data_IF_865412378886
#
_entry.id   IF_865412378886
#
_cell.length_a   1.000
_cell.length_b   1.000
_cell.length_c   1.000
_cell.angle_alpha   90.00
_cell.angle_beta   90.00
_cell.angle_gamma   90.00
#
_symmetry.space_group_name_H-M   'P 1'
#
loop_
_entity.id
_entity.type
_entity.pdbx_description
1 polymer ?
#
# COMPACT_ATOMS: atom_id res chain seq x y z
N UNK A 1 -4.69 -10.26 -21.22
CA UNK A 1 -5.67 -11.82 -20.03
C UNK A 1 -6.16 -12.60 -21.13
N UNK A 2 -6.78 -12.03 -22.07
CA UNK A 2 -7.71 -13.36 -23.02
C UNK A 2 -7.18 -14.64 -22.93
N UNK A 3 -5.92 -14.92 -22.84
CA UNK A 3 -5.23 -15.99 -23.10
C UNK A 3 -5.02 -16.55 -21.92
N UNK A 4 -4.78 -16.11 -20.71
CA UNK A 4 -4.50 -16.46 -19.74
C UNK A 4 -6.01 -17.09 -18.79
N UNK A 5 -6.88 -16.16 -19.27
CA UNK A 5 -8.20 -16.83 -18.73
C UNK A 5 -8.70 -18.17 -19.78
N UNK A 6 -7.71 -18.88 -20.17
CA UNK A 6 -8.50 -19.78 -20.63
C UNK A 6 -8.13 -21.33 -20.42
N UNK A 7 -6.35 -20.77 -19.16
CA UNK A 7 -6.05 -21.96 -18.11
C UNK A 7 -7.19 -22.58 -17.29
N UNK A 8 -7.31 -23.72 -17.44
CA UNK A 8 -8.01 -24.66 -16.77
C UNK A 8 -7.29 -23.82 -15.31
N UNK A 9 -9.02 -24.14 -14.30
CA UNK A 9 -8.93 -24.00 -13.23
C UNK A 9 -8.83 -22.24 -12.83
N UNK A 10 -8.81 -21.28 -14.11
CA UNK A 10 -8.24 -19.90 -13.62
C UNK A 10 -10.07 -19.54 -13.45
N UNK A 11 -10.53 -18.89 -12.36
CA UNK A 11 -11.68 -17.89 -12.04
C UNK A 11 -12.05 -16.83 -12.37
N UNK A 12 -10.77 -15.78 -12.57
CA UNK A 12 -10.90 -14.45 -12.58
C UNK A 12 -9.70 -13.68 -13.07
N UNK A 13 -9.59 -12.59 -13.89
CA UNK A 13 -8.08 -11.85 -14.05
C UNK A 13 -8.69 -10.65 -13.85
N UNK A 14 -8.26 -9.80 -13.22
CA UNK A 14 -8.86 -8.13 -12.70
C UNK A 14 -7.28 -7.75 -13.11
N UNK A 15 -7.75 -6.30 -13.48
CA UNK A 15 -6.82 -5.50 -13.64
C UNK A 15 -7.09 -3.95 -13.53
N UNK A 16 -6.73 -2.86 -13.80
CA UNK A 16 -7.10 -1.48 -13.34
C UNK A 16 -8.46 -0.94 -13.70
N UNK A 17 -8.80 -2.14 -15.11
CA UNK A 17 -10.25 -1.66 -15.67
C UNK A 17 -11.12 -1.98 -13.99
N UNK A 18 -11.48 -2.77 -14.16
CA UNK A 18 -11.67 -3.80 -13.71
C UNK A 18 -12.39 -3.61 -12.03
N UNK A 19 -11.29 -2.65 -11.24
CA UNK A 19 -11.32 -2.33 -9.75
C UNK A 19 -12.08 -0.64 -9.24
N UNK A 20 -12.65 -0.43 -8.40
CA UNK A 20 -12.97 0.68 -7.96
C UNK A 20 -12.15 1.95 -8.65
N UNK A 21 -12.34 3.11 -8.40
CA UNK A 21 -11.36 4.25 -9.09
C UNK A 21 -11.18 5.41 -8.20
N UNK A 22 -12.06 4.79 -7.12
CA UNK A 22 -11.83 5.98 -5.58
C UNK A 22 -10.49 5.42 -5.32
N UNK A 23 -9.63 6.58 -5.38
CA UNK A 23 -8.16 6.46 -4.00
C UNK A 23 -8.45 6.10 -2.71
N UNK A 24 -7.67 5.40 -1.92
CA UNK A 24 -7.55 5.27 -0.56
C UNK A 24 -6.28 5.48 -0.25
N UNK A 25 -5.98 5.94 1.50
CA UNK A 25 -5.00 6.16 1.96
C UNK A 25 -4.42 4.62 2.52
N UNK A 26 -3.85 3.72 2.47
CA UNK A 26 -3.17 2.24 2.44
C UNK A 26 -2.29 2.37 3.92
N UNK A 27 -2.06 3.44 4.41
CA UNK A 27 -1.76 3.66 5.68
C UNK A 27 -2.68 4.34 7.02
N UNK A 28 -2.60 4.80 8.15
CA UNK A 28 -3.27 5.76 8.68
C UNK A 28 -4.01 4.66 9.84
N UNK A 29 -3.01 5.38 11.33
CA UNK A 29 -3.36 4.71 12.54
C UNK A 29 -4.57 5.53 13.32
N UNK A 30 -4.85 6.81 12.40
CA UNK A 30 -5.92 8.01 13.16
C UNK A 30 -6.96 8.18 12.06
N UNK A 31 -7.67 9.03 12.50
CA UNK A 31 -8.83 9.76 11.31
C UNK A 31 -9.10 11.18 11.96
N UNK A 32 -8.45 11.91 10.60
CA UNK A 32 -8.26 11.97 9.48
C UNK A 32 -7.30 11.21 9.10
N UNK A 33 -6.78 10.69 8.20
CA UNK A 33 -5.46 9.94 8.15
C UNK A 33 -4.27 10.72 7.89
N UNK A 34 -3.02 10.46 7.94
CA UNK A 34 -2.12 11.74 7.81
C UNK A 34 -1.61 10.91 6.69
N UNK A 35 -1.48 10.06 5.99
CA UNK A 35 -1.42 9.40 4.60
C UNK A 35 -2.28 9.84 3.84
N UNK A 36 -1.81 10.36 2.41
CA UNK A 36 -2.32 11.10 1.45
C UNK A 36 -3.62 9.34 1.07
N UNK A 37 -4.32 9.47 -0.01
CA UNK A 37 -5.21 9.22 -0.31
C UNK A 37 -4.55 8.98 -2.21
N UNK A 38 -4.01 8.03 -2.45
CA UNK A 38 -2.80 7.89 -3.53
C UNK A 38 -3.02 6.80 -3.81
N UNK A 39 -3.57 5.53 -3.80
CA UNK A 39 -3.56 3.95 -3.58
C UNK A 39 -5.12 3.96 -4.68
N UNK A 40 -5.07 2.80 -5.27
CA UNK A 40 -5.93 2.41 -5.81
C UNK A 40 -5.95 0.90 -5.59
N UNK A 41 -6.44 0.04 -5.79
CA UNK A 41 -6.63 -1.45 -5.38
C UNK A 41 -5.58 -1.88 -6.83
N UNK A 42 -6.09 -1.43 -7.73
CA UNK A 42 -5.13 -1.81 -9.89
C UNK A 42 -4.40 -0.30 -9.92
N UNK A 43 -3.96 0.25 -10.05
CA UNK A 43 -3.89 1.47 -11.05
C UNK A 43 -3.26 1.35 -12.54
N UNK A 44 -3.07 1.75 -13.21
CA UNK A 44 -2.65 2.39 -14.97
C UNK A 44 -1.70 2.86 -14.67
N UNK A 45 -1.05 3.51 -13.72
CA UNK A 45 0.12 4.13 -13.14
C UNK A 45 0.83 3.44 -11.77
N UNK A 46 1.69 2.64 -12.90
CA UNK A 46 2.81 2.27 -11.73
C UNK A 46 3.84 3.09 -11.34
N UNK A 47 4.19 2.79 -10.46
CA UNK A 47 5.31 3.71 -9.61
C UNK A 47 6.90 3.07 -8.93
N UNK A 48 6.40 1.77 -9.02
CA UNK A 48 7.55 1.24 -8.03
C UNK A 48 7.56 -0.56 -9.00
N UNK A 49 9.09 -1.42 -8.06
CA UNK A 49 9.07 -2.29 -8.43
C UNK A 49 8.25 -3.02 -6.91
N UNK A 50 7.09 -3.87 -7.70
CA UNK A 50 6.10 -4.55 -6.49
C UNK A 50 5.24 -3.95 -6.54
N UNK A 51 4.47 -2.69 -7.37
CA UNK A 51 3.65 -2.12 -7.49
C UNK A 51 2.42 -2.80 -8.44
N UNK A 52 1.06 -3.44 -7.38
CA UNK A 52 0.50 -4.53 -8.38
C UNK A 52 -0.48 -4.62 -10.18
N UNK A 53 -0.18 -5.00 -10.84
CA UNK A 53 -0.45 -4.78 -11.68
C UNK A 53 -1.44 -5.57 -12.45
N UNK A 54 -2.11 -6.92 -12.02
CA UNK A 54 -3.62 -6.83 -11.86
C UNK A 54 -3.66 -8.42 -10.91
N UNK A 55 -4.55 -9.18 -10.55
CA UNK A 55 -5.11 -9.80 -9.49
C UNK A 55 -5.48 -10.98 -10.68
N UNK A 56 -4.90 -12.40 -10.20
CA UNK A 56 -5.15 -13.45 -10.69
C UNK A 56 -6.34 -14.76 -10.02
N UNK A 57 -6.98 -15.19 -9.67
CA UNK A 57 -7.88 -15.87 -9.07
C UNK A 57 -7.87 -17.10 -10.18
N UNK A 58 -7.65 -18.44 -9.21
CA UNK A 58 -7.97 -19.90 -9.71
C UNK A 58 -7.94 -20.42 -8.06
N UNK A 59 -8.04 -21.81 -8.95
CA UNK A 59 -8.59 -22.93 -7.64
C UNK A 59 -7.38 -23.41 -6.93
N UNK A 60 -6.10 -23.01 -7.55
CA UNK A 60 -4.90 -23.36 -6.86
C UNK A 60 -4.01 -22.74 -7.27
N UNK A 61 -2.81 -23.00 -6.48
CA UNK A 61 -1.63 -21.82 -6.89
C UNK A 61 -0.66 -22.56 -8.37
N UNK A 62 -1.20 -23.54 -8.68
CA UNK A 62 -0.67 -24.04 -10.10
C UNK A 62 -0.97 -23.49 -11.21
N UNK A 63 -2.41 -23.51 -10.97
CA UNK A 63 -3.28 -22.53 -12.49
C UNK A 63 -2.83 -21.28 -12.07
N UNK A 64 -2.91 -20.27 -11.12
CA UNK A 64 -2.50 -19.38 -11.06
C UNK A 64 -1.04 -19.19 -11.24
N UNK A 65 -0.19 -19.79 -10.73
CA UNK A 65 1.23 -19.60 -11.83
C UNK A 65 1.15 -19.80 -13.21
N UNK A 66 0.31 -20.84 -13.88
CA UNK A 66 0.60 -20.94 -14.98
C UNK A 66 -0.35 -19.76 -16.10
N UNK A 67 -0.95 -19.02 -15.36
CA UNK A 67 -1.88 -18.05 -15.97
C UNK A 67 -1.24 -16.73 -15.87
N UNK A 68 -0.47 -16.83 -14.81
CA UNK A 68 0.89 -15.62 -14.65
C UNK A 68 1.82 -15.42 -15.61
N UNK A 69 2.22 -16.29 -15.86
CA UNK A 69 3.22 -16.57 -16.90
C UNK A 69 2.88 -16.52 -17.86
N UNK A 70 1.53 -16.56 -18.88
CA UNK A 70 0.76 -16.01 -19.74
C UNK A 70 0.37 -14.72 -19.83
N UNK A 71 0.17 -13.66 -18.73
CA UNK A 71 0.21 -12.71 -18.68
C UNK A 71 1.31 -11.46 -19.40
N UNK A 72 0.97 -10.92 -20.76
CA UNK A 72 1.81 -9.71 -21.64
C UNK A 72 1.31 -8.20 -21.04
N UNK A 73 2.61 -8.01 -20.22
CA UNK A 73 2.01 -6.31 -19.70
C UNK A 73 3.44 -5.61 -21.16
N UNK A 74 2.69 -4.33 -21.41
CA UNK A 74 2.99 -3.68 -22.53
C UNK A 74 3.21 -2.57 -21.22
N UNK A 75 4.61 -1.85 -20.90
CA UNK A 75 4.63 -0.37 -20.27
C UNK A 75 5.22 0.47 -21.41
N UNK A 76 4.38 1.95 -21.14
CA UNK A 76 5.27 3.14 -21.34
C UNK A 76 6.06 3.27 -20.42
N UNK A 77 7.22 3.04 -20.44
CA UNK A 77 8.09 3.43 -19.31
C UNK A 77 8.37 5.13 -19.40
N UNK A 78 8.21 5.94 -18.15
CA UNK A 78 7.86 7.16 -18.24
C UNK A 78 9.58 7.41 -17.09
N UNK A 79 9.84 8.55 -17.37
CA UNK A 79 10.68 9.56 -16.15
C UNK A 79 10.63 9.30 -15.01
N UNK A 80 11.65 8.25 -14.42
CA UNK A 80 11.72 8.01 -12.64
C UNK A 80 12.08 8.95 -12.14
N UNK A 81 11.88 9.35 -10.45
CA UNK A 81 12.46 10.33 -9.88
C UNK A 81 12.78 8.96 -8.43
N UNK A 82 13.92 8.89 -8.81
CA UNK A 82 14.87 7.81 -7.50
C UNK A 82 15.43 8.48 -6.70
N UNK A 83 15.44 9.75 -6.71
CA UNK A 83 16.46 10.23 -5.14
C UNK A 83 15.97 11.41 -4.79
N UNK A 84 15.44 11.07 -3.41
CA UNK A 84 14.43 12.11 -2.81
C UNK A 84 14.96 13.81 -2.64
N UNK A 85 16.37 13.57 -2.14
CA UNK A 85 16.72 15.18 -2.32
C UNK A 85 16.66 15.72 -3.67
N UNK A 86 16.20 15.50 -4.82
CA UNK A 86 15.81 15.78 -6.14
C UNK A 86 14.20 16.08 -6.35
N UNK A 87 13.49 15.14 -5.27
CA UNK A 87 12.11 14.62 -5.66
C UNK A 87 11.30 15.87 -5.73
N UNK A 88 11.55 16.69 -4.64
CA UNK A 88 10.68 18.09 -4.02
C UNK A 88 11.08 19.13 -5.26
N UNK A 89 9.68 19.39 -6.03
CA UNK A 89 9.85 20.71 -7.29
C UNK A 89 9.76 20.16 -8.36
N UNK A 90 10.31 18.51 -8.87
CA UNK A 90 11.13 17.85 -9.50
C UNK A 90 9.62 18.16 -10.59
N UNK A 91 10.23 18.63 -11.58
CA UNK A 91 9.06 18.79 -13.36
C UNK A 91 8.54 16.99 -13.38
N UNK A 92 9.02 16.04 -13.07
CA UNK A 92 8.37 14.34 -12.91
C UNK A 92 7.36 14.47 -11.68
N UNK A 93 6.44 14.02 -12.41
CA UNK A 93 5.68 14.07 -10.82
C UNK A 93 5.16 12.36 -10.39
N UNK A 94 5.20 12.40 -9.41
CA UNK A 94 4.72 10.90 -9.01
C UNK A 94 3.45 10.71 -9.33
N UNK A 95 2.99 11.85 -8.37
CA UNK A 95 1.34 11.82 -7.97
C UNK A 95 0.36 12.90 -9.25
N UNK A 96 1.13 12.63 -10.28
CA UNK A 96 0.12 13.64 -11.39
C UNK A 96 -1.36 13.72 -10.69
N UNK A 97 -2.14 12.56 -10.59
CA UNK A 97 -3.44 12.80 -10.45
C UNK A 97 -4.18 13.89 -10.01
N UNK A 98 -5.29 14.47 -10.29
CA UNK A 98 -6.02 15.33 -9.64
C UNK A 98 -7.60 14.57 -8.57
N UNK A 99 -7.15 13.69 -8.66
CA UNK A 99 -7.90 12.54 -7.52
C UNK A 99 -7.53 12.55 -6.40
N UNK A 100 -6.01 12.62 -6.29
CA UNK A 100 -5.01 12.75 -4.63
C UNK A 100 -5.79 13.61 -4.19
N UNK A 101 -5.38 13.02 -2.62
CA UNK A 101 -5.91 14.09 -1.79
C UNK A 101 -5.20 14.07 -0.47
N UNK A 102 -4.81 15.04 0.62
CA UNK A 102 -4.50 14.73 1.60
C UNK A 102 -5.95 15.25 2.51
N UNK A 103 -6.29 14.77 3.63
CA UNK A 103 -7.13 15.14 4.29
C UNK A 103 -6.66 15.51 5.86
N UNK A 104 -5.53 14.85 5.99
CA UNK A 104 -4.75 16.41 7.34
C UNK A 104 -3.83 16.89 7.31
N UNK A 105 -3.55 17.96 7.72
CA UNK A 105 -2.93 19.46 7.33
C UNK A 105 -1.31 19.05 7.47
N UNK A 106 -0.86 17.99 7.15
CA UNK A 106 0.75 17.71 7.15
C UNK A 106 1.83 18.62 6.19
N UNK A 107 1.24 19.13 5.10
CA UNK A 107 1.69 20.34 4.19
C UNK A 107 2.35 19.51 2.76
N UNK A 108 0.96 18.10 2.65
CA UNK A 108 1.62 17.54 1.46
C UNK A 108 1.04 18.13 0.22
N UNK A 109 1.69 17.94 -0.45
CA UNK A 109 1.15 18.86 -2.00
C UNK A 109 1.92 17.92 -2.82
N UNK A 110 0.88 17.11 -3.49
CA UNK A 110 1.69 16.29 -5.10
C UNK A 110 2.05 16.67 -6.13
N UNK A 111 1.66 17.88 -6.48
CA UNK A 111 1.91 18.70 -7.42
C UNK A 111 3.41 19.64 -7.35
N UNK A 112 4.20 19.09 -6.33
CA UNK A 112 5.43 19.25 -5.91
C UNK A 112 6.16 18.04 -4.97
N UNK A 113 5.69 17.16 -4.96
CA UNK A 113 6.00 15.97 -4.90
C UNK A 113 6.18 15.51 -3.79
N UNK A 114 5.36 16.38 -2.80
CA UNK A 114 5.51 17.01 -1.08
C UNK A 114 4.67 16.03 -0.21
N UNK A 115 5.12 14.87 0.09
CA UNK A 115 4.21 13.71 0.86
C UNK A 115 3.66 14.69 2.16
N UNK A 116 4.82 15.39 2.54
CA UNK A 116 4.66 15.84 4.61
C UNK A 116 5.30 17.22 4.65
N UNK A 117 5.17 18.25 4.97
CA UNK A 117 6.10 19.09 5.45
C UNK A 117 5.42 20.03 6.53
N UNK A 118 6.24 19.88 7.52
CA UNK A 118 5.81 20.04 9.58
C UNK A 118 6.94 20.81 10.13
N UNK A 119 6.55 22.21 10.33
CA UNK A 119 7.94 22.76 11.34
C UNK A 119 7.18 23.36 12.56
N UNK A 120 7.68 23.18 13.35
CA UNK A 120 7.90 23.47 14.77
C UNK A 120 8.69 24.09 15.50
N UNK A 121 8.24 25.42 15.99
CA UNK A 121 9.53 25.71 16.95
C UNK A 121 8.98 26.13 18.15
N UNK A 122 9.92 26.23 19.03
CA UNK A 122 9.21 26.69 20.38
C UNK A 122 10.48 27.01 21.05
N UNK A 123 10.14 28.89 21.58
CA UNK A 123 10.67 29.22 22.12
C UNK A 123 11.66 30.09 20.88
N UNK A 124 12.39 31.27 21.52
CA UNK A 124 13.99 31.42 20.47
C UNK A 124 14.86 30.76 20.22
N UNK A 125 15.11 29.90 19.11
CA UNK A 125 15.78 28.78 19.03
C UNK A 125 17.49 29.33 18.67
N UNK A 126 17.02 30.61 17.51
CA UNK A 126 18.42 31.55 17.27
C UNK A 126 18.72 32.05 18.33
N UNK A 127 17.88 32.85 19.33
CA UNK A 127 18.95 33.60 20.03
C UNK A 127 19.57 32.60 21.30
N UNK A 128 18.89 31.39 21.37
CA UNK A 128 19.20 29.84 22.42
C UNK A 128 20.98 29.69 21.82
N UNK A 129 20.72 29.77 20.25
CA UNK A 129 22.27 28.78 19.79
C UNK A 129 23.22 30.11 19.64
N UNK A 130 22.78 31.56 20.13
CA UNK A 130 24.04 32.10 20.23
C UNK A 130 24.62 32.26 21.60
N UNK A 131 23.48 31.92 22.16
CA UNK A 131 24.35 31.84 24.31
C UNK A 131 25.01 30.26 24.43
N UNK A 132 24.65 29.87 23.68
CA UNK A 132 25.48 27.89 23.68
C UNK A 132 27.06 28.81 23.83
N UNK A 133 27.74 27.49 24.70
CA UNK A 133 29.12 27.69 24.84
C UNK A 133 29.67 26.47 23.76
N UNK A 134 28.67 26.05 23.61
CA UNK A 134 29.13 24.82 22.57
C UNK A 134 27.56 24.35 21.35
N UNK A 135 27.97 24.38 20.11
CA UNK A 135 27.10 23.94 18.92
C UNK A 135 27.51 23.07 18.24
N UNK A 136 26.93 21.90 18.23
CA UNK A 136 27.24 20.86 16.89
C UNK A 136 26.34 20.67 16.13
N UNK A 137 26.95 20.54 14.75
CA UNK A 137 25.70 20.31 13.92
C UNK A 137 26.58 19.04 13.02
N UNK A 138 25.65 18.12 12.92
CA UNK A 138 26.19 16.64 11.93
C UNK A 138 24.51 16.32 11.32
N UNK A 139 25.17 16.01 10.16
CA UNK A 139 23.92 14.78 8.98
C UNK A 139 24.22 13.56 9.09
N UNK A 140 23.46 12.99 9.88
CA UNK A 140 23.33 11.31 9.96
C UNK A 140 22.50 10.72 8.41
N UNK A 141 22.78 9.85 7.78
CA UNK A 141 22.14 9.25 6.80
C UNK A 141 21.52 7.92 6.84
N UNK A 142 20.24 7.97 7.18
CA UNK A 142 19.63 6.48 7.20
C UNK A 142 19.10 5.98 6.01
N UNK A 143 19.80 4.39 5.38
CA UNK A 143 19.05 3.84 4.29
C UNK A 143 18.05 3.24 4.89
N UNK A 144 17.06 3.13 3.18
CA UNK A 144 15.64 2.23 3.39
C UNK A 144 16.30 0.72 3.71
N UNK A 145 15.61 0.43 4.63
CA UNK A 145 15.23 -1.00 5.06
C UNK A 145 14.37 -1.58 5.40
N UNK A 146 14.09 -3.01 4.66
CA UNK A 146 12.88 -3.98 5.02
C UNK A 146 12.79 -4.54 6.56
N UNK A 147 11.59 -4.57 6.89
CA UNK A 147 11.55 -4.93 8.22
C UNK A 147 11.66 -6.86 8.34
N UNK A 148 11.56 -7.25 6.98
CA UNK A 148 12.26 -9.05 6.93
C UNK A 148 11.45 -9.75 8.49
N UNK A 149 10.45 -9.48 8.91
CA UNK A 149 9.78 -10.50 9.49
C UNK A 149 9.71 -11.77 8.91
N UNK A 150 9.61 -12.72 10.25
CA UNK A 150 9.70 -14.62 10.16
C UNK A 150 8.81 -14.48 9.15
N UNK A 151 7.44 -14.09 9.30
CA UNK A 151 6.50 -14.25 9.08
C UNK A 151 5.62 -13.39 7.96
N UNK A 152 5.63 -13.47 6.66
CA UNK A 152 5.72 -12.89 5.13
C UNK A 152 4.01 -12.56 5.46
N UNK A 153 3.31 -11.45 4.48
CA UNK A 153 2.15 -11.11 4.01
C UNK A 153 1.63 -12.08 3.92
N UNK A 154 -0.13 -12.34 4.66
CA UNK A 154 -0.91 -13.07 4.13
C UNK A 154 -2.14 -12.58 4.63
N UNK A 155 -3.13 -13.20 3.77
CA UNK A 155 -4.60 -12.46 4.26
C UNK A 155 -5.78 -13.89 3.58
N UNK A 156 -6.72 -13.99 4.10
CA UNK A 156 -7.57 -15.18 3.43
C UNK A 156 -8.59 -14.18 3.91
N UNK A 157 -9.56 -14.34 3.13
CA UNK A 157 -11.43 -13.89 3.05
C UNK A 157 -12.23 -14.74 2.33
N UNK A 158 -13.62 -14.27 3.25
CA UNK A 158 -14.83 -15.24 2.84
C UNK A 158 -15.81 -14.31 3.73
N UNK A 159 -17.35 -14.68 2.57
CA UNK A 159 -18.25 -14.03 3.16
C UNK A 159 -18.77 -15.05 4.13
N UNK A 160 -19.22 -14.80 4.97
CA UNK A 160 -20.19 -14.90 6.37
C UNK A 160 -21.74 -15.62 5.74
N UNK A 161 -22.26 -16.11 6.89
CA UNK A 161 -23.61 -15.93 6.29
C UNK A 161 -24.16 -15.20 6.50
N UNK A 162 -24.15 -13.75 7.30
CA UNK A 162 -24.83 -12.81 6.70
C UNK A 162 -24.58 -12.25 5.70
N UNK A 163 -23.61 -12.21 5.08
CA UNK A 163 -22.93 -11.72 3.89
C UNK A 163 -22.06 -10.66 4.01
N UNK A 164 -21.29 -10.38 4.95
CA UNK A 164 -20.24 -9.52 5.45
C UNK A 164 -18.89 -10.34 4.90
N UNK A 165 -18.22 -9.58 4.46
CA UNK A 165 -16.64 -9.99 3.55
C UNK A 165 -15.63 -9.71 5.30
N UNK A 166 -15.43 -11.24 5.86
CA UNK A 166 -14.64 -11.41 6.73
C UNK A 166 -13.32 -11.91 6.16
N UNK A 167 -11.88 -11.00 6.49
CA UNK A 167 -10.75 -11.04 6.33
C UNK A 167 -9.95 -11.47 7.99
N UNK A 168 -9.32 -12.36 7.75
CA UNK A 168 -8.57 -12.77 8.38
C UNK A 168 -6.70 -12.54 7.64
N UNK A 169 -6.39 -11.69 8.62
CA UNK A 169 -4.87 -11.03 8.30
C UNK A 169 -3.60 -11.30 9.29
N UNK A 170 -2.95 -11.01 9.13
CA UNK A 170 -1.44 -10.99 9.94
C UNK A 170 -1.02 -9.38 10.09
N UNK A 171 -2.19 -8.74 10.63
CA UNK A 171 -2.15 -7.45 10.57
C UNK A 171 -1.88 -6.57 11.91
N UNK A 172 -1.61 -5.45 11.99
CA UNK A 172 -1.18 -4.84 13.46
C UNK A 172 -2.10 -3.67 13.94
N UNK A 173 -3.47 -3.84 12.83
CA UNK A 173 -3.97 -2.15 12.56
C UNK A 173 -5.71 -2.99 12.36
N UNK A 174 -6.31 -4.07 13.36
CA UNK A 174 -7.32 -4.14 12.61
C UNK A 174 -8.84 -3.53 12.09
N UNK A 175 -8.69 -2.70 13.33
CA UNK A 175 -10.01 -1.15 13.22
C UNK A 175 -9.72 -0.73 12.07
N UNK A 176 -8.23 -0.16 11.72
CA UNK A 176 -7.96 0.75 10.79
C UNK A 176 -8.02 -0.32 9.24
N UNK A 177 -7.48 -1.67 9.10
CA UNK A 177 -7.67 -2.53 8.21
C UNK A 177 -9.11 -2.09 7.27
N UNK A 178 -10.31 -2.44 8.75
CA UNK A 178 -11.37 -2.24 8.54
C UNK A 178 -11.99 -1.38 7.71
N UNK A 179 -11.50 -0.34 8.00
CA UNK A 179 -11.66 1.44 7.51
C UNK A 179 -11.32 1.34 5.99
N UNK A 180 -9.80 0.75 5.79
CA UNK A 180 -9.33 1.18 4.51
C UNK A 180 -9.92 0.16 3.45
N UNK A 181 -10.48 -1.07 3.98
CA UNK A 181 -11.14 -2.64 2.96
C UNK A 181 -12.35 -0.99 2.45
N UNK A 182 -12.76 -0.63 3.47
CA UNK A 182 -14.49 -0.18 3.53
C UNK A 182 -14.20 1.22 2.17
N UNK A 183 -13.14 1.51 2.31
CA UNK A 183 -12.97 2.94 1.34
C UNK A 183 -12.20 2.27 -0.12
N UNK A 184 -11.48 1.52 0.18
CA UNK A 184 -11.11 0.27 -1.21
C UNK A 184 -11.72 -0.03 -1.88
N UNK A 185 -13.05 -0.90 -1.66
CA UNK A 185 -14.11 -1.70 -1.91
C UNK A 185 -15.20 -0.70 -1.85
N UNK A 186 -15.48 0.53 -1.75
CA UNK A 186 -16.82 1.15 -1.80
C UNK A 186 -17.76 0.69 -1.45
N UNK A 187 -17.32 -0.29 0.18
CA UNK A 187 -18.78 -0.74 0.62
C UNK A 187 -18.56 -0.24 2.76
N UNK A 188 -19.93 -0.80 2.99
CA UNK A 188 -20.02 0.20 4.26
C UNK A 188 -19.09 -0.77 4.96
N UNK A 189 -18.59 -0.08 6.40
CA UNK A 189 -17.55 -1.10 7.04
C UNK A 189 -17.87 -1.84 8.17
N UNK A 190 -19.68 -1.62 8.23
CA UNK A 190 -20.40 -2.86 8.12
C UNK A 190 -20.12 -4.05 8.13
N UNK A 191 -20.40 -4.07 6.66
CA UNK A 191 -20.22 -5.30 5.29
C UNK A 191 -18.85 -5.87 6.22
N UNK A 192 -17.90 -4.83 6.66
CA UNK A 192 -16.78 -5.95 6.97
C UNK A 192 -16.08 -6.28 8.27
N UNK A 193 -15.22 -7.74 8.63
CA UNK A 193 -15.21 -7.88 9.81
C UNK A 193 -13.88 -8.55 9.24
N UNK A 194 -12.75 -7.32 10.21
CA UNK A 194 -11.26 -7.57 10.14
C UNK A 194 -11.26 -9.16 11.51
N UNK A 195 -10.09 -10.10 11.25
CA UNK A 195 -9.58 -10.98 12.89
C UNK A 195 -8.45 -10.78 12.26
N UNK A 196 -7.74 -10.91 13.47
CA UNK A 196 -6.52 -11.01 13.35
C UNK A 196 -5.98 -12.54 14.07
N UNK A 197 -5.39 -13.17 13.68
CA UNK A 197 -4.50 -14.33 14.37
C UNK A 197 -3.42 -14.10 14.84
N UNK A 198 -2.92 -15.23 15.44
CA UNK A 198 -1.49 -15.00 15.85
C UNK A 198 -0.45 -13.95 14.51
N UNK A 199 0.34 -13.75 15.28
CA UNK A 199 0.84 -12.99 14.09
C UNK A 199 2.68 -13.07 14.15
N UNK A 200 3.30 -13.93 13.36
CA UNK A 200 4.75 -13.98 13.19
C UNK A 200 5.86 -12.48 13.48
N UNK A 201 5.58 -11.59 13.95
CA UNK A 201 6.60 -10.44 14.00
C UNK A 201 5.46 -9.61 13.00
N UNK A 202 6.35 -8.35 12.83
CA UNK A 202 5.18 -7.18 12.23
C UNK A 202 6.48 -5.81 12.12
N UNK A 203 6.90 -5.66 13.45
CA UNK A 203 8.23 -4.55 13.42
C UNK A 203 7.24 -3.43 12.37
N UNK A 204 6.58 -2.74 12.61
CA UNK A 204 5.81 -1.59 11.80
C UNK A 204 5.12 -2.14 10.24
N UNK A 205 6.00 -3.16 9.28
CA UNK A 205 5.52 -3.36 8.32
C UNK A 205 4.09 -3.94 8.12
N UNK A 206 3.22 -4.24 8.98
CA UNK A 206 1.81 -5.08 9.11
C UNK A 206 0.92 -3.54 9.79
N UNK A 207 1.01 -2.22 9.59
CA UNK A 207 0.46 -1.29 10.13
C UNK A 207 -0.27 -0.46 9.03
N UNK A 208 0.34 -1.15 8.00
CA UNK A 208 -0.30 -0.63 6.48
C UNK A 208 -1.56 -1.85 5.63
N UNK A 209 -1.85 -1.35 5.15
CA UNK A 209 -2.81 -2.61 3.99
C UNK A 209 -2.02 -2.81 3.24
N UNK A 210 -1.24 -4.47 2.98
CA UNK A 210 -0.07 -4.54 1.68
C UNK A 210 -1.19 -5.59 1.21
N UNK A 211 -1.24 -6.89 1.64
CA UNK A 211 -1.97 -8.07 0.81
C UNK A 211 -3.31 -7.96 0.94
N UNK A 212 -3.79 -7.54 2.13
CA UNK A 212 -5.57 -7.51 2.81
C UNK A 212 -6.52 -7.31 1.07
N UNK A 213 -6.41 -6.24 0.87
CA UNK A 213 -7.01 -5.51 -0.58
C UNK A 213 -7.43 -6.31 -1.58
N UNK A 214 -6.24 -7.27 -2.43
CA UNK A 214 -6.30 -8.13 -3.50
C UNK A 214 -7.53 -9.35 -2.89
N UNK A 215 -7.37 -10.03 -2.08
CA UNK A 215 -7.82 -11.38 -1.57
C UNK A 215 -9.46 -11.01 -1.31
N UNK A 216 -9.54 -9.55 -0.59
CA UNK A 216 -10.97 -8.59 -0.23
C UNK A 216 -11.57 -8.54 -1.58
N UNK A 217 -10.91 -7.87 -2.17
CA UNK A 217 -11.05 -7.56 -3.66
C UNK A 217 -12.24 -8.73 -4.25
N UNK A 218 -11.24 -9.71 -4.82
CA UNK A 218 -11.35 -11.39 -5.23
C UNK A 218 -12.56 -11.55 -4.39
N UNK A 219 -12.91 -12.16 -3.21
CA UNK A 219 -13.97 -12.49 -2.38
C UNK A 219 -15.06 -12.01 -2.73
N UNK A 220 -15.13 -10.44 -2.44
CA UNK A 220 -16.35 -9.75 -2.91
C UNK A 220 -16.75 -9.68 -4.20
N UNK A 221 -16.38 -9.83 -5.31
CA UNK A 221 -16.87 -9.93 -6.69
C UNK A 221 -16.96 -11.55 -6.76
N UNK A 222 -16.19 -12.63 -6.51
CA UNK A 222 -16.31 -13.75 -6.66
C UNK A 222 -17.51 -14.45 -6.00
N UNK A 223 -17.64 -14.03 -4.90
CA UNK A 223 -18.48 -14.58 -3.76
C UNK A 223 -17.85 -15.84 -3.02
N UNK A 224 -16.25 -16.21 -3.19
CA UNK A 224 -16.36 -16.83 -2.90
C UNK A 224 -14.65 -16.86 -2.32
N UNK A 225 -14.21 -17.82 -1.32
CA UNK A 225 -13.47 -17.91 -0.50
C UNK A 225 -12.16 -17.62 -1.22
N UNK A 226 -11.38 -16.32 -1.03
CA UNK A 226 -9.60 -16.37 -1.43
C UNK A 226 -8.78 -16.44 -0.11
N UNK A 227 -7.31 -16.61 -0.93
CA UNK A 227 -6.07 -16.46 0.35
C UNK A 227 -5.36 -15.67 -0.88
N UNK A 228 -3.98 -15.26 -0.20
CA UNK A 228 -2.99 -14.54 -0.98
C UNK A 228 -1.93 -14.99 0.20
N UNK A 229 -0.90 -15.37 -0.02
CA UNK A 229 0.50 -15.54 0.92
C UNK A 229 1.35 -14.87 -0.33
N UNK A 230 2.34 -13.98 -0.07
CA UNK A 230 3.35 -13.50 -0.53
C UNK A 230 4.66 -14.56 0.18
N UNK A 231 5.57 -14.77 -1.36
CA UNK A 231 6.94 -14.92 -0.88
C UNK A 231 8.10 -14.23 0.22
N UNK A 232 8.65 -15.02 0.21
CA UNK A 232 10.29 -14.04 0.83
C UNK A 232 10.38 -12.58 -0.22
N UNK A 233 10.75 -13.01 -1.51
CA UNK A 233 10.89 -11.99 -2.40
C UNK A 233 9.48 -11.06 -2.67
N UNK A 234 8.65 -11.58 -2.90
CA UNK A 234 7.33 -10.47 -2.79
C UNK A 234 6.92 -9.82 -1.75
N UNK A 235 7.47 -10.16 -0.52
CA UNK A 235 6.96 -9.32 0.42
C UNK A 235 8.51 -8.69 1.28
N UNK A 236 9.27 -8.14 0.45
CA UNK A 236 10.31 -7.37 0.39
C UNK A 236 10.13 -6.03 -0.28
N UNK A 237 9.93 -6.74 -1.79
CA UNK A 237 9.35 -5.59 -2.89
C UNK A 237 8.57 -4.99 -3.01
N UNK A 238 6.74 -5.75 -2.24
CA UNK A 238 5.96 -4.92 -2.25
C UNK A 238 5.12 -4.67 -0.55
N UNK A 239 6.34 -4.83 -0.34
CA UNK A 239 6.47 -4.38 1.67
C UNK A 239 6.22 -2.90 1.59
N UNK A 240 6.05 -2.29 2.85
CA UNK A 240 6.41 -1.17 3.54
C UNK A 240 7.60 -0.83 4.17
N UNK A 241 8.36 -0.59 3.49
CA UNK A 241 10.03 -0.30 4.07
C UNK A 241 9.95 0.72 4.92
N UNK A 242 11.08 0.87 5.52
CA UNK A 242 11.26 1.81 6.48
C UNK A 242 12.18 3.03 5.20
N UNK A 243 11.76 4.27 5.29
CA UNK A 243 12.33 4.99 3.94
C UNK A 243 13.67 5.68 4.39
N UNK A 244 14.16 5.96 3.76
CA UNK A 244 15.86 6.59 3.43
C UNK A 244 15.37 7.97 4.05
N UNK A 245 16.38 8.43 4.23
CA UNK A 245 16.25 9.41 5.30
C UNK A 245 17.34 10.77 6.02
N UNK A 246 17.59 11.45 5.55
CA UNK A 246 19.15 12.22 6.53
C UNK A 246 17.92 12.88 7.53
N UNK A 247 19.33 13.08 9.03
CA UNK A 247 18.90 13.51 10.22
C UNK A 247 19.92 14.25 10.42
#
# INVERSE_FOLDING_TARGET
KTVALKVPGVEAIYTWEDVPKERFAQAGQTYPEWSPYDRLILDQHVRFVGDPVAIVAGEDEACVDRALKMLKVKYKVLPAVLDYHTAKDNETLVHPEDSWKSLYPVGADNKRNLCAHMEEEKGDVEGTFKDCDIVLEHTYHVPAVNQTMMETFRTACYLDTYGRLVVLSSTQIVFHLRRILGNALGIPKSKIRVIKPRIGGGFGAKQTSVSEVYPAFVTWMTKKPSKMIYTRVESQIAGSPRHEMDV
#
